data_IF_213461693505
#
_entry.id   IF_213461693505
#
_cell.length_a   1.000
_cell.length_b   1.000
_cell.length_c   1.000
_cell.angle_alpha   90.00
_cell.angle_beta   90.00
_cell.angle_gamma   90.00
#
_symmetry.space_group_name_H-M   'P 1'
#
loop_
_entity.id
_entity.type
_entity.pdbx_description
1 polymer ?
#
# COMPACT_ATOMS: atom_id res chain seq x y z
N UNK A 1 -10.72 21.01 -2.41
CA UNK A 1 -11.04 21.74 -0.48
C UNK A 1 -10.81 20.69 0.44
N UNK A 2 -10.06 20.73 1.61
CA UNK A 2 -9.98 19.82 2.27
C UNK A 2 -10.88 19.36 3.24
N UNK A 3 -10.83 17.85 3.60
CA UNK A 3 -11.80 17.64 4.26
C UNK A 3 -11.07 17.08 5.89
N UNK A 4 -11.55 17.15 7.03
CA UNK A 4 -11.30 16.45 8.13
C UNK A 4 -12.78 15.39 8.70
N UNK A 5 -11.75 14.08 8.69
CA UNK A 5 -12.64 13.05 8.97
C UNK A 5 -12.65 12.38 10.39
N UNK A 6 -13.59 12.51 11.25
CA UNK A 6 -13.09 12.50 12.52
C UNK A 6 -13.44 10.77 12.57
N UNK A 7 -12.94 10.72 13.36
CA UNK A 7 -13.35 8.42 13.95
C UNK A 7 -13.48 8.71 15.58
N UNK A 8 -14.37 8.09 16.54
CA UNK A 8 -13.94 7.90 17.52
C UNK A 8 -13.35 6.36 18.07
N UNK A 9 -12.86 5.74 18.48
CA UNK A 9 -12.22 3.91 18.70
C UNK A 9 -12.55 4.26 20.39
N UNK A 10 -13.65 2.77 20.72
CA UNK A 10 -13.49 2.88 22.06
C UNK A 10 -13.06 1.47 22.28
N UNK A 11 -12.65 1.15 23.57
CA UNK A 11 -12.39 -0.01 23.89
C UNK A 11 -13.41 -0.40 25.15
N UNK A 12 -14.13 -1.35 25.29
CA UNK A 12 -15.12 -1.93 26.12
C UNK A 12 -14.45 -2.28 27.64
N UNK A 13 -14.71 -3.04 28.98
CA UNK A 13 -14.22 -3.95 29.73
C UNK A 13 -13.90 -5.15 29.22
N UNK A 14 -14.62 -6.22 28.19
CA UNK A 14 -14.38 -6.69 27.80
C UNK A 14 -13.11 -7.18 26.43
N UNK A 15 -12.10 -5.85 26.70
CA UNK A 15 -11.61 -5.02 25.20
C UNK A 15 -12.49 -5.84 23.64
N UNK A 16 -13.13 -5.74 23.92
CA UNK A 16 -13.67 -5.40 22.28
C UNK A 16 -13.48 -3.92 21.76
N UNK A 17 -13.03 -3.84 20.73
CA UNK A 17 -12.87 -2.50 19.71
C UNK A 17 -14.00 -2.18 19.33
N UNK A 18 -14.33 -0.80 19.21
CA UNK A 18 -15.84 -0.46 18.09
C UNK A 18 -14.83 0.99 17.61
N UNK A 19 -15.20 1.25 16.55
CA UNK A 19 -14.97 2.24 15.66
C UNK A 19 -16.04 2.75 15.18
N UNK A 20 -16.67 4.83 15.36
CA UNK A 20 -17.84 4.88 15.05
C UNK A 20 -17.00 6.02 14.38
N UNK A 21 -18.06 6.20 12.79
CA UNK A 21 -17.32 7.49 12.20
C UNK A 21 -18.74 8.36 12.45
N UNK A 22 -17.61 10.19 12.95
CA UNK A 22 -18.26 10.89 13.81
C UNK A 22 -19.08 11.81 12.66
N UNK A 23 -17.95 12.26 11.99
CA UNK A 23 -18.18 13.34 10.67
C UNK A 23 -16.88 13.80 10.06
N UNK A 24 -17.49 14.54 9.12
CA UNK A 24 -16.87 15.17 7.89
C UNK A 24 -16.60 16.53 7.93
N UNK A 25 -15.61 17.07 8.40
CA UNK A 25 -15.94 18.60 8.27
C UNK A 25 -15.14 19.38 6.87
N UNK A 26 -16.04 20.20 6.35
CA UNK A 26 -15.04 20.60 5.21
C UNK A 26 -14.27 21.67 5.64
N UNK A 27 -12.92 21.94 5.47
CA UNK A 27 -12.28 23.24 5.25
C UNK A 27 -12.20 24.00 4.47
N UNK A 28 -12.70 25.05 4.81
CA UNK A 28 -13.02 26.06 3.65
C UNK A 28 -11.81 26.96 3.23
N UNK A 29 -11.31 27.34 4.25
CA UNK A 29 -9.75 28.03 3.83
C UNK A 29 -8.59 28.24 4.43
N UNK A 30 -8.37 27.97 5.07
CA UNK A 30 -6.56 27.01 5.72
C UNK A 30 -6.90 25.84 6.63
N UNK A 31 -5.79 24.81 6.61
CA UNK A 31 -5.51 23.38 7.02
C UNK A 31 -4.53 23.70 8.22
N UNK A 32 -3.95 24.97 8.87
CA UNK A 32 -3.76 25.38 9.97
C UNK A 32 -3.91 24.01 11.32
N UNK A 33 -2.97 24.04 11.89
CA UNK A 33 -3.20 23.31 13.13
C UNK A 33 -4.12 24.11 14.26
N UNK A 34 -4.32 25.37 14.45
CA UNK A 34 -5.24 25.91 14.48
C UNK A 34 -7.00 25.43 14.25
N UNK A 35 -6.80 25.58 13.06
CA UNK A 35 -8.47 25.49 12.29
C UNK A 35 -8.85 24.23 12.44
N UNK A 36 -7.61 22.66 12.23
CA UNK A 36 -7.92 21.43 12.50
C UNK A 36 -7.98 21.60 13.53
N UNK A 37 -7.73 21.94 14.91
CA UNK A 37 -7.54 21.70 16.09
C UNK A 37 -8.93 22.06 16.72
N UNK A 38 -9.76 23.43 16.31
CA UNK A 38 -10.88 23.93 16.31
C UNK A 38 -12.27 23.19 15.97
N UNK A 39 -11.71 22.72 14.59
CA UNK A 39 -12.97 22.07 13.73
C UNK A 39 -13.08 20.41 14.96
N UNK A 40 -11.78 19.82 15.60
CA UNK A 40 -11.79 18.56 15.64
C UNK A 40 -12.64 18.84 17.14
N UNK A 41 -12.40 20.02 17.83
CA UNK A 41 -13.22 19.74 19.55
C UNK A 41 -14.14 20.42 19.03
N UNK A 42 -14.72 21.33 18.53
CA UNK A 42 -16.33 21.35 18.07
C UNK A 42 -16.75 20.16 17.79
N UNK A 43 -16.48 19.39 16.84
CA UNK A 43 -17.22 18.15 16.32
C UNK A 43 -17.28 17.66 17.29
N UNK A 44 -16.42 16.95 18.40
CA UNK A 44 -16.39 16.20 19.46
C UNK A 44 -17.52 16.60 20.62
N UNK A 45 -17.54 18.42 20.87
CA UNK A 45 -18.44 18.65 21.84
C UNK A 45 -19.81 18.84 21.57
N UNK A 46 -20.46 18.89 20.06
CA UNK A 46 -21.32 18.81 19.64
C UNK A 46 -21.95 16.72 20.15
N UNK A 47 -21.03 16.30 20.18
CA UNK A 47 -21.06 14.76 20.76
C UNK A 47 -21.16 14.72 21.51
N UNK A 48 -21.05 15.72 22.63
CA UNK A 48 -21.01 15.67 24.27
C UNK A 48 -19.92 14.40 24.95
N UNK A 49 -18.93 14.44 23.69
CA UNK A 49 -17.53 13.49 24.53
C UNK A 49 -16.97 13.48 25.57
N UNK A 50 -17.13 12.71 26.40
CA UNK A 50 -16.12 13.14 27.85
C UNK A 50 -14.35 12.37 27.45
N UNK A 51 -14.14 14.15 27.74
CA UNK A 51 -12.18 13.97 27.72
C UNK A 51 -11.85 13.09 28.42
N UNK A 52 -12.06 12.98 29.70
CA UNK A 52 -12.07 11.85 30.41
C UNK A 52 -11.29 10.79 30.71
N UNK A 53 -12.26 10.38 29.53
CA UNK A 53 -12.24 8.65 28.72
C UNK A 53 -11.04 8.97 27.94
N UNK A 54 -10.60 10.04 27.09
CA UNK A 54 -9.87 10.01 26.23
C UNK A 54 -8.57 9.98 25.94
N UNK A 55 -8.36 8.72 25.65
CA UNK A 55 -6.77 8.06 26.40
C UNK A 55 -6.22 8.59 24.88
N UNK A 56 -5.88 8.66 23.60
CA UNK A 56 -5.18 8.83 22.46
C UNK A 56 -5.74 9.07 21.54
N UNK A 57 -4.51 10.11 20.81
CA UNK A 57 -4.91 10.64 19.30
C UNK A 57 -4.40 10.18 18.40
N UNK A 58 -4.72 9.55 17.44
CA UNK A 58 -4.16 8.60 16.10
C UNK A 58 -4.57 10.14 15.21
N UNK A 59 -3.20 10.21 14.24
CA UNK A 59 -2.88 11.13 12.72
C UNK A 59 -2.33 10.88 11.72
N UNK A 60 -2.90 11.61 10.55
CA UNK A 60 -2.15 11.65 9.17
C UNK A 60 -0.98 11.72 9.25
N UNK A 61 0.11 12.52 10.11
CA UNK A 61 1.11 12.76 10.06
C UNK A 61 1.57 14.05 9.45
N UNK A 62 0.71 14.91 8.54
CA UNK A 62 0.54 16.26 8.36
C UNK A 62 1.36 17.29 9.08
N UNK A 63 2.17 18.34 8.59
CA UNK A 63 2.87 19.11 9.50
C UNK A 63 1.56 19.81 10.51
N UNK A 64 0.68 20.12 10.43
CA UNK A 64 -0.49 20.95 11.05
C UNK A 64 -0.81 19.75 12.05
N UNK A 65 -0.73 18.30 11.78
CA UNK A 65 -0.84 17.27 13.33
C UNK A 65 0.16 17.69 14.27
N UNK A 66 1.15 17.14 13.38
CA UNK A 66 2.78 16.78 13.70
C UNK A 66 3.87 18.25 14.60
N UNK A 67 3.24 19.14 14.40
CA UNK A 67 4.55 20.03 14.65
C UNK A 67 4.60 20.55 15.82
N UNK A 68 5.97 20.32 16.26
CA UNK A 68 6.46 20.03 17.57
C UNK A 68 6.21 21.51 18.58
N UNK A 69 5.91 22.35 17.90
CA UNK A 69 5.43 23.83 18.56
C UNK A 69 4.02 24.17 18.82
N UNK A 70 3.24 24.06 18.04
CA UNK A 70 1.98 24.06 17.73
C UNK A 70 1.48 23.28 17.46
N UNK A 71 1.21 22.13 16.52
CA UNK A 71 0.88 20.78 15.90
C UNK A 71 -0.36 20.78 16.59
N UNK A 72 -1.61 20.34 16.16
CA UNK A 72 -3.06 19.75 17.06
C UNK A 72 -2.81 18.86 17.95
N UNK A 73 -1.40 17.92 17.85
CA UNK A 73 -1.84 16.92 19.44
C UNK A 73 -0.75 17.97 20.47
N UNK A 74 -0.06 19.42 20.12
CA UNK A 74 0.41 19.75 21.09
C UNK A 74 -0.57 20.77 22.08
N UNK A 75 -1.68 21.31 21.16
CA UNK A 75 -3.16 21.93 21.60
C UNK A 75 -4.18 20.65 22.33
N UNK A 76 -4.23 19.34 22.23
CA UNK A 76 -4.69 18.54 22.24
C UNK A 76 -4.26 17.99 24.38
N UNK A 77 -2.94 17.98 23.74
CA UNK A 77 -2.48 18.08 25.33
C UNK A 77 -2.67 18.90 26.48
N UNK A 78 -2.38 20.08 25.74
CA UNK A 78 -3.03 21.19 27.24
C UNK A 78 -4.89 20.76 27.08
N UNK A 79 -5.52 20.55 26.36
CA UNK A 79 -6.80 19.95 26.69
C UNK A 79 -6.98 18.67 27.64
N UNK A 80 -6.33 18.26 28.33
CA UNK A 80 -5.84 16.95 29.13
C UNK A 80 -6.34 15.72 28.35
N UNK A 81 -5.42 15.47 27.33
CA UNK A 81 -4.92 14.40 26.56
C UNK A 81 -3.71 13.76 27.19
N UNK A 82 -4.12 12.37 27.77
CA UNK A 82 -2.27 12.19 28.43
C UNK A 82 -1.47 11.52 27.65
N UNK A 83 -1.98 10.66 26.44
CA UNK A 83 -1.27 9.93 25.70
C UNK A 83 -1.28 11.17 24.19
N UNK A 84 -0.57 11.12 23.39
CA UNK A 84 -0.39 11.04 22.00
C UNK A 84 0.88 10.05 21.22
N UNK A 85 0.57 9.07 20.53
CA UNK A 85 1.80 8.84 19.99
C UNK A 85 2.09 9.15 18.85
N UNK A 86 3.34 9.33 19.16
CA UNK A 86 4.17 9.90 17.59
C UNK A 86 4.29 9.36 16.44
N UNK A 87 2.66 8.12 16.60
CA UNK A 87 2.77 7.00 15.25
C UNK A 87 1.54 7.89 14.41
N UNK A 88 1.75 8.00 13.24
CA UNK A 88 1.26 7.64 12.41
C UNK A 88 1.28 6.37 12.48
N UNK A 89 -0.42 5.74 12.16
CA UNK A 89 -0.89 4.57 12.57
C UNK A 89 0.36 3.64 12.32
N UNK A 90 0.67 3.03 13.81
CA UNK A 90 2.22 1.75 13.54
C UNK A 90 0.76 0.66 12.92
N UNK A 91 1.60 0.77 11.74
CA UNK A 91 0.77 -0.93 11.08
C UNK A 91 1.00 -1.66 12.06
N UNK A 92 -0.42 -2.97 12.27
CA UNK A 92 -0.88 -3.71 12.51
C UNK A 92 0.58 -4.69 12.85
N UNK A 93 1.13 -4.63 11.89
CA UNK A 93 2.88 -5.07 11.77
C UNK A 93 3.57 -4.68 12.98
N UNK A 94 3.55 -3.15 13.31
CA UNK A 94 4.51 -2.25 13.77
C UNK A 94 4.38 -2.54 14.95
N UNK A 95 2.74 -2.67 15.52
CA UNK A 95 2.13 -3.03 16.57
C UNK A 95 2.89 -4.25 17.91
N UNK A 96 2.59 -5.23 16.55
CA UNK A 96 2.53 -6.89 16.78
C UNK A 96 4.02 -6.87 17.03
N UNK A 97 5.21 -6.19 16.74
CA UNK A 97 6.57 -6.65 16.29
C UNK A 97 6.90 -5.37 18.32
N UNK A 98 6.26 -4.52 18.15
CA UNK A 98 6.82 -3.50 19.50
C UNK A 98 5.60 -4.58 20.92
N UNK A 99 5.12 -5.41 20.49
CA UNK A 99 4.49 -6.39 21.51
C UNK A 99 5.26 -7.46 21.81
N UNK A 100 5.67 -7.91 20.32
CA UNK A 100 6.66 -9.34 20.86
C UNK A 100 8.28 -8.95 21.90
N UNK A 101 8.64 -7.70 21.87
CA UNK A 101 9.52 -7.76 21.61
C UNK A 101 9.15 -7.23 23.74
N UNK A 102 8.31 -6.55 24.02
CA UNK A 102 7.94 -6.18 25.38
C UNK A 102 7.27 -7.30 26.28
N UNK A 103 7.01 -8.45 25.42
CA UNK A 103 6.33 -9.65 26.14
C UNK A 103 6.38 -9.97 27.30
N UNK A 104 7.92 -9.84 28.02
CA UNK A 104 8.16 -10.52 29.08
C UNK A 104 7.77 -9.51 30.09
N UNK A 105 8.07 -8.35 29.92
CA UNK A 105 7.60 -7.06 30.54
C UNK A 105 5.94 -7.14 30.67
N UNK A 106 5.35 -7.23 29.77
CA UNK A 106 3.86 -7.23 29.42
C UNK A 106 3.48 -8.57 30.06
N UNK A 107 3.75 -9.50 30.48
CA UNK A 107 3.58 -11.31 30.86
C UNK A 107 3.47 -10.73 32.65
N UNK A 108 5.11 -10.10 33.04
CA UNK A 108 5.39 -9.14 34.39
C UNK A 108 4.25 -8.37 34.70
N UNK A 109 3.58 -6.94 34.51
CA UNK A 109 2.94 -6.62 34.40
C UNK A 109 1.38 -7.05 34.61
N UNK A 110 0.93 -8.27 33.29
CA UNK A 110 -0.29 -8.52 33.90
C UNK A 110 -0.33 -9.79 34.89
N UNK A 111 0.39 -10.08 35.42
CA UNK A 111 0.96 -11.00 36.29
C UNK A 111 0.33 -10.28 38.23
N UNK A 112 1.29 -9.48 37.81
CA UNK A 112 0.84 -8.19 39.01
C UNK A 112 -0.27 -7.22 39.00
N UNK A 113 -1.37 -7.66 37.74
CA UNK A 113 -2.54 -7.01 37.76
C UNK A 113 -3.77 -8.35 38.50
N UNK A 114 -2.82 -9.64 38.52
CA UNK A 114 -3.74 -10.58 38.74
C UNK A 114 -4.85 -11.47 37.61
N UNK A 115 -4.25 -10.84 36.20
CA UNK A 115 -4.39 -11.18 35.28
C UNK A 115 -3.65 -12.05 34.32
N UNK A 116 -2.80 -13.12 34.57
CA UNK A 116 -1.84 -13.55 34.26
C UNK A 116 -2.21 -14.16 32.25
N UNK A 117 -1.14 -14.25 31.58
CA UNK A 117 -1.28 -14.41 30.53
C UNK A 117 -0.77 -15.45 30.06
N UNK A 118 -1.66 -16.64 30.01
CA UNK A 118 -0.69 -18.03 30.26
C UNK A 118 0.26 -18.37 28.43
N UNK A 119 -0.70 -17.67 27.60
CA UNK A 119 -0.23 -17.70 25.96
C UNK A 119 1.46 -17.02 25.83
N UNK A 120 1.66 -16.54 27.48
CA UNK A 120 3.13 -15.39 27.07
C UNK A 120 4.14 -16.34 28.05
N UNK A 121 3.80 -18.01 28.56
CA UNK A 121 4.69 -18.41 29.43
C UNK A 121 5.00 -19.50 28.33
N UNK A 122 3.80 -19.52 26.98
CA UNK A 122 3.91 -21.03 26.24
C UNK A 122 4.97 -21.08 25.27
N UNK A 123 6.06 -22.04 24.83
CA UNK A 123 6.92 -21.79 24.16
C UNK A 123 6.46 -22.23 22.33
N UNK A 124 5.18 -22.79 22.73
CA UNK A 124 4.57 -23.16 21.03
C UNK A 124 4.00 -22.01 20.47
N UNK A 125 3.04 -21.23 21.27
CA UNK A 125 3.02 -19.68 21.10
C UNK A 125 3.56 -18.59 20.98
N UNK A 126 5.03 -18.39 21.69
CA UNK A 126 5.86 -17.82 21.41
C UNK A 126 6.72 -18.14 20.33
N UNK A 127 6.46 -19.11 19.56
CA UNK A 127 7.21 -19.50 18.47
C UNK A 127 6.01 -19.23 17.47
N UNK A 128 4.93 -19.07 17.48
CA UNK A 128 3.83 -18.57 16.45
C UNK A 128 3.51 -17.38 16.01
N UNK A 129 3.93 -16.59 17.47
CA UNK A 129 3.72 -15.28 17.70
C UNK A 129 5.14 -14.33 16.75
N UNK A 130 6.20 -15.36 17.18
CA UNK A 130 7.78 -14.81 16.60
C UNK A 130 7.27 -15.11 14.41
N UNK A 131 6.40 -15.90 14.26
CA UNK A 131 6.84 -15.87 12.70
C UNK A 131 5.75 -15.07 12.12
N UNK A 132 4.89 -14.70 12.75
CA UNK A 132 3.50 -13.78 13.09
C UNK A 132 4.38 -12.26 12.81
N UNK A 133 5.03 -12.47 13.82
CA UNK A 133 5.88 -10.63 13.95
C UNK A 133 6.36 -10.37 12.77
N UNK A 134 7.54 -11.54 12.14
CA UNK A 134 8.66 -11.41 11.22
C UNK A 134 7.30 -11.36 9.91
N UNK A 135 6.67 -12.79 9.27
CA UNK A 135 5.43 -12.68 8.25
C UNK A 135 5.07 -11.27 7.97
N UNK A 136 4.50 -10.37 9.09
CA UNK A 136 4.09 -9.52 8.72
C UNK A 136 4.49 -8.22 8.76
N UNK A 137 5.91 -8.50 9.27
CA UNK A 137 6.49 -7.04 9.03
C UNK A 137 7.34 -7.04 7.73
N UNK A 138 7.61 -8.04 6.51
CA UNK A 138 7.34 -8.77 5.65
C UNK A 138 6.39 -7.67 4.45
N UNK A 139 5.05 -8.40 5.20
CA UNK A 139 3.67 -7.58 4.35
C UNK A 139 3.83 -6.41 4.46
N UNK A 140 4.41 -5.61 5.81
CA UNK A 140 4.80 -4.18 5.75
C UNK A 140 5.31 -3.05 5.30
N UNK A 141 6.86 -3.65 4.84
CA UNK A 141 7.60 -3.42 3.97
C UNK A 141 6.68 -3.71 2.50
N UNK A 142 6.30 -4.38 1.93
CA UNK A 142 5.52 -4.66 0.98
C UNK A 142 4.27 -3.29 0.73
N UNK A 143 3.77 -3.22 1.59
CA UNK A 143 2.89 -2.42 1.61
C UNK A 143 3.14 -0.72 1.38
N UNK A 144 4.35 -0.91 1.98
CA UNK A 144 5.07 0.48 2.34
C UNK A 144 6.03 1.11 1.15
N UNK A 145 6.05 -0.38 -0.05
CA UNK A 145 6.74 -0.02 -1.20
C UNK A 145 6.18 0.13 -2.01
N UNK A 146 4.51 -0.50 -2.11
CA UNK A 146 3.67 0.18 -2.68
C UNK A 146 2.89 1.56 -2.66
N UNK A 147 2.78 2.17 -1.56
CA UNK A 147 2.75 3.46 -0.77
C UNK A 147 3.56 4.13 -1.63
N UNK A 148 2.93 5.43 -2.38
CA UNK A 148 4.01 6.43 -3.38
C UNK A 148 2.70 7.12 -3.93
N UNK A 149 3.20 8.56 -4.38
CA UNK A 149 2.47 9.19 -5.90
C UNK A 149 3.70 8.74 -6.93
N UNK A 150 2.81 9.22 -7.99
CA UNK A 150 3.99 8.88 -9.34
C UNK A 150 4.62 7.71 -9.27
N UNK A 151 4.00 6.54 -9.16
CA UNK A 151 4.44 5.08 -9.43
C UNK A 151 3.20 4.63 -10.48
N UNK A 152 4.32 4.02 -11.14
CA UNK A 152 3.97 3.28 -12.52
C UNK A 152 3.10 2.23 -12.16
N UNK A 153 2.16 1.27 -13.02
CA UNK A 153 1.22 0.09 -12.45
C UNK A 153 2.75 -1.11 -12.95
N UNK A 154 2.98 -0.93 -13.80
CA UNK A 154 4.37 -1.99 -13.62
C UNK A 154 5.17 -2.23 -12.82
N UNK A 155 5.83 -0.72 -11.45
CA UNK A 155 6.45 -1.22 -10.75
C UNK A 155 6.09 -1.53 -9.11
N UNK A 156 4.04 -1.76 -9.31
CA UNK A 156 3.43 -2.64 -8.33
C UNK A 156 3.57 -3.70 -8.83
N UNK A 157 3.58 -4.09 -10.14
CA UNK A 157 3.44 -5.18 -10.74
C UNK A 157 5.00 -6.07 -10.06
N UNK A 158 6.28 -5.60 -10.33
CA UNK A 158 7.30 -5.78 -10.03
C UNK A 158 7.63 -5.71 -8.47
N UNK A 159 7.17 -5.22 -7.69
CA UNK A 159 6.76 -5.22 -6.43
C UNK A 159 5.92 -6.43 -5.69
N UNK A 160 5.27 -6.75 -6.22
CA UNK A 160 4.28 -8.23 -6.01
C UNK A 160 5.04 -9.42 -6.39
N UNK A 161 5.67 -9.34 -7.67
CA UNK A 161 6.53 -10.66 -8.07
C UNK A 161 7.45 -10.47 -7.28
N UNK A 162 8.49 -9.46 -6.71
CA UNK A 162 9.85 -9.54 -5.94
C UNK A 162 9.06 -10.34 -4.76
N UNK A 163 7.87 -9.64 -4.15
CA UNK A 163 7.34 -10.99 -3.00
C UNK A 163 7.37 -12.09 -3.42
N UNK A 164 6.38 -12.43 -4.43
CA UNK A 164 6.42 -13.47 -4.46
C UNK A 164 7.80 -14.55 -4.61
N UNK A 165 8.60 -14.11 -5.19
CA UNK A 165 9.50 -14.58 -5.25
C UNK A 165 10.08 -14.62 -3.97
N UNK A 166 10.23 -14.22 -2.55
CA UNK A 166 10.44 -13.90 -1.84
C UNK A 166 9.96 -15.22 -0.69
N UNK A 167 8.81 -14.72 -0.90
CA UNK A 167 7.87 -16.06 -0.39
C UNK A 167 8.30 -17.49 -0.75
N UNK A 168 8.34 -17.86 -2.08
CA UNK A 168 9.24 -19.05 -2.84
C UNK A 168 10.61 -19.50 -2.13
N UNK A 169 11.41 -18.43 -1.68
CA UNK A 169 12.42 -18.86 -1.44
C UNK A 169 12.08 -19.20 -0.29
N UNK A 170 11.68 -18.11 1.37
CA UNK A 170 11.23 -18.52 2.05
C UNK A 170 10.85 -19.87 2.67
N UNK A 171 9.88 -19.97 2.16
CA UNK A 171 9.21 -21.71 1.94
C UNK A 171 10.17 -22.64 1.94
N UNK A 172 11.10 -22.68 1.08
CA UNK A 172 12.04 -23.50 0.36
C UNK A 172 13.30 -23.76 1.83
N UNK A 173 13.60 -22.56 2.31
CA UNK A 173 14.67 -22.58 3.53
C UNK A 173 13.84 -22.44 4.58
N UNK A 174 12.71 -22.50 5.33
CA UNK A 174 11.94 -22.82 6.04
C UNK A 174 11.77 -24.72 6.47
N UNK A 175 11.77 -25.11 5.09
CA UNK A 175 11.79 -26.47 4.88
C UNK A 175 13.17 -27.36 5.02
N UNK A 176 14.04 -26.18 4.88
CA UNK A 176 14.83 -26.95 5.48
C UNK A 176 15.85 -26.34 6.79
N UNK A 177 14.59 -25.83 7.32
CA UNK A 177 14.86 -25.65 8.65
C UNK A 177 15.97 -24.12 8.59
N UNK A 178 15.83 -23.45 7.63
CA UNK A 178 17.02 -22.51 7.67
C UNK A 178 15.81 -20.84 8.15
N UNK A 179 15.81 -20.14 9.06
CA UNK A 179 14.96 -19.25 9.65
C UNK A 179 15.76 -18.05 9.38
N UNK A 180 16.49 -17.63 7.95
CA UNK A 180 17.60 -16.46 7.86
C UNK A 180 16.99 -15.22 8.03
N UNK A 181 15.53 -15.47 7.39
CA UNK A 181 14.92 -13.70 7.23
C UNK A 181 13.90 -13.89 7.61
N UNK A 182 13.38 -14.44 9.32
CA UNK A 182 12.56 -14.60 10.09
C UNK A 182 13.60 -14.63 11.75
N UNK A 183 14.09 -13.37 11.92
CA UNK A 183 14.60 -13.03 12.94
C UNK A 183 14.39 -13.01 13.99
N UNK A 184 12.85 -13.38 14.33
CA UNK A 184 12.18 -13.52 15.65
C UNK A 184 12.45 -14.75 15.76
N UNK A 185 11.64 -15.37 15.03
CA UNK A 185 11.61 -17.03 14.91
C UNK A 185 12.70 -17.66 14.80
N UNK A 186 14.20 -17.01 14.37
CA UNK A 186 15.50 -17.47 14.35
C UNK A 186 16.44 -17.33 15.86
N UNK A 187 15.87 -16.43 16.78
CA UNK A 187 16.05 -16.15 18.36
C UNK A 187 15.75 -17.27 18.92
N UNK A 188 14.68 -17.99 18.29
CA UNK A 188 14.07 -19.46 19.18
C UNK A 188 14.89 -20.39 18.69
N UNK A 189 14.27 -21.34 19.62
CA UNK A 189 14.73 -23.03 19.28
C UNK A 189 13.42 -22.90 18.58
N UNK A 190 13.46 -23.53 17.33
CA UNK A 190 11.97 -24.37 16.60
C UNK A 190 12.19 -25.52 16.13
N UNK A 191 11.39 -26.69 16.57
CA UNK A 191 11.51 -27.83 16.52
C UNK A 191 10.83 -27.94 14.73
N UNK A 192 11.10 -29.28 14.46
CA UNK A 192 10.97 -29.58 12.85
C UNK A 192 9.80 -29.24 12.42
N UNK A 193 8.77 -29.63 13.03
CA UNK A 193 7.32 -29.38 13.39
C UNK A 193 6.63 -28.49 12.41
N UNK A 194 6.44 -26.83 13.52
CA UNK A 194 6.68 -25.68 13.89
C UNK A 194 7.46 -25.01 12.35
N UNK A 195 8.70 -25.92 11.62
CA UNK A 195 8.74 -25.35 10.56
C UNK A 195 8.07 -25.70 9.51
N UNK A 196 8.00 -27.16 9.42
CA UNK A 196 6.55 -27.60 8.06
C UNK A 196 5.76 -26.91 8.42
N UNK A 197 4.60 -26.36 9.35
CA UNK A 197 3.84 -25.58 9.81
C UNK A 197 4.13 -24.50 9.25
N UNK A 198 4.95 -23.69 9.65
CA UNK A 198 4.98 -22.35 8.57
C UNK A 198 5.36 -22.54 6.79
N UNK A 199 6.25 -23.11 6.36
CA UNK A 199 6.52 -23.56 5.25
C UNK A 199 4.98 -24.02 4.72
N UNK A 200 3.79 -24.21 5.62
CA UNK A 200 2.65 -24.75 4.82
C UNK A 200 1.73 -23.71 4.58
N UNK A 201 1.75 -22.48 6.14
CA UNK A 201 1.51 -21.31 6.23
C UNK A 201 1.95 -19.78 4.90
N UNK A 202 2.92 -20.61 4.89
CA UNK A 202 3.55 -19.62 3.93
C UNK A 202 2.99 -19.90 2.08
N UNK A 203 2.92 -21.39 1.91
CA UNK A 203 2.05 -22.09 0.50
C UNK A 203 0.61 -20.90 0.37
N UNK A 204 -0.47 -21.23 1.68
CA UNK A 204 -1.27 -20.67 1.93
C UNK A 204 -1.23 -19.32 1.69
N UNK A 205 -0.36 -18.26 2.05
CA UNK A 205 -0.36 -16.80 1.71
C UNK A 205 0.24 -16.93 0.10
N UNK A 206 1.04 -17.56 -0.74
CA UNK A 206 1.37 -17.02 -2.12
C UNK A 206 -0.16 -17.72 -2.75
N UNK A 207 -1.05 -19.04 -2.79
CA UNK A 207 -2.15 -18.89 -3.07
C UNK A 207 -2.76 -17.82 -3.13
N UNK A 208 -3.16 -16.86 -2.11
CA UNK A 208 -3.66 -15.61 -1.39
C UNK A 208 -3.07 -14.80 -2.78
N UNK A 209 -1.67 -14.61 -2.65
CA UNK A 209 -1.44 -13.30 -3.66
C UNK A 209 -1.59 -14.16 -5.37
N UNK A 210 -1.44 -15.36 -5.19
CA UNK A 210 -1.37 -15.47 -6.57
C UNK A 210 -3.30 -15.20 -7.21
N UNK A 211 -4.09 -15.44 -6.49
CA UNK A 211 -5.77 -14.90 -6.61
C UNK A 211 -5.91 -13.60 -6.51
N UNK A 212 -5.19 -13.01 -5.59
CA UNK A 212 -5.62 -11.73 -5.29
C UNK A 212 -5.13 -10.98 -6.88
N UNK A 213 -3.55 -11.33 -7.33
CA UNK A 213 -3.02 -10.19 -8.15
C UNK A 213 -3.24 -11.42 -9.51
N UNK A 214 -4.42 -11.87 -10.15
CA UNK A 214 -4.34 -12.67 -11.19
C UNK A 214 -4.48 -11.69 -12.68
N UNK A 215 -4.97 -10.96 -12.11
CA UNK A 215 -4.84 -9.43 -13.23
C UNK A 215 -3.77 -9.03 -13.98
N UNK A 216 -2.56 -9.06 -12.60
CA UNK A 216 -1.10 -8.96 -13.02
C UNK A 216 -0.38 -9.92 -14.19
N UNK A 217 -0.88 -11.36 -13.65
CA UNK A 217 -0.52 -11.74 -15.00
C UNK A 217 -1.01 -12.01 -16.07
N UNK A 218 -2.35 -12.15 -16.17
CA UNK A 218 -3.22 -11.73 -17.30
C UNK A 218 -2.57 -10.25 -18.34
N UNK A 219 -2.22 -9.64 -17.54
CA UNK A 219 -1.22 -7.99 -18.09
C UNK A 219 0.07 -8.20 -18.20
N UNK A 220 0.83 -9.26 -18.03
CA UNK A 220 2.42 -9.34 -18.25
C UNK A 220 2.82 -8.90 -19.51
N UNK A 221 2.50 -9.37 -20.45
CA UNK A 221 2.71 -9.38 -22.02
C UNK A 221 2.58 -7.62 -21.99
N UNK A 222 1.68 -7.34 -21.91
CA UNK A 222 1.32 -5.49 -21.83
C UNK A 222 2.07 -4.93 -20.79
N UNK A 223 2.34 -5.27 -19.67
CA UNK A 223 3.87 -4.94 -18.78
C UNK A 223 5.41 -4.54 -19.57
N UNK A 224 5.17 -6.09 -19.96
CA UNK A 224 6.56 -6.24 -20.78
C UNK A 224 6.61 -5.21 -22.03
N UNK A 225 5.51 -5.36 -22.80
CA UNK A 225 5.73 -4.05 -24.07
C UNK A 225 5.54 -2.81 -23.75
N UNK A 226 5.24 -2.38 -22.39
CA UNK A 226 5.25 -1.32 -21.76
C UNK A 226 6.56 -0.91 -21.80
N UNK A 227 7.37 -1.17 -20.94
CA UNK A 227 8.53 -1.17 -19.87
C UNK A 227 10.06 -1.71 -20.94
N UNK A 228 9.96 -2.30 -21.89
CA UNK A 228 10.47 -2.83 -23.21
C UNK A 228 10.65 -3.09 -24.18
N UNK A 229 9.73 -1.82 -24.88
CA UNK A 229 9.29 -1.75 -26.36
C UNK A 229 10.38 -2.14 -27.35
N UNK A 230 11.60 -1.60 -27.10
CA UNK A 230 13.01 -2.38 -27.92
C UNK A 230 13.33 -3.62 -27.77
N UNK A 231 12.92 -4.78 -26.90
CA UNK A 231 13.27 -5.92 -27.16
C UNK A 231 11.99 -6.77 -26.62
N UNK A 232 11.00 -6.32 -26.71
CA UNK A 232 9.16 -7.01 -27.10
C UNK A 232 9.84 -7.87 -28.01
N UNK A 233 8.77 -9.02 -28.22
CA UNK A 233 8.80 -9.82 -29.40
C UNK A 233 7.35 -9.06 -29.88
N UNK A 234 7.68 -8.45 -31.45
CA UNK A 234 6.45 -7.86 -32.29
C UNK A 234 5.54 -8.96 -32.79
N UNK A 235 5.70 -10.11 -32.51
CA UNK A 235 4.93 -11.54 -33.36
C UNK A 235 3.80 -11.60 -31.48
N UNK A 236 4.59 -11.37 -30.45
CA UNK A 236 3.34 -11.76 -29.71
C UNK A 236 2.62 -10.02 -28.63
N UNK A 237 2.10 -9.15 -29.95
CA UNK A 237 1.78 -8.37 -29.37
C UNK A 237 0.70 -8.52 -30.38
N UNK A 238 -0.40 -7.28 -30.18
CA UNK A 238 -1.54 -7.78 -30.42
C UNK A 238 -1.87 -6.96 -32.44
N UNK A 239 -2.21 -7.42 -33.09
CA UNK A 239 -1.99 -7.40 -34.48
C UNK A 239 -2.22 -5.68 -34.88
N UNK A 240 -2.82 -4.69 -34.23
CA UNK A 240 -3.17 -3.85 -34.57
C UNK A 240 -1.31 -2.81 -34.54
N UNK A 241 -0.44 -3.31 -33.14
CA UNK A 241 0.23 -2.61 -32.64
C UNK A 241 1.59 -3.26 -33.50
N UNK A 242 1.71 -3.90 -34.33
CA UNK A 242 2.93 -4.74 -35.09
C UNK A 242 3.79 -3.94 -35.51
N UNK A 243 2.92 -3.33 -36.60
CA UNK A 243 3.58 -2.50 -37.21
C UNK A 243 4.50 -1.30 -37.13
N UNK A 244 3.77 -0.40 -36.19
CA UNK A 244 4.25 0.70 -34.75
C UNK A 244 5.25 -0.02 -33.91
N UNK A 245 5.42 -1.26 -34.25
CA UNK A 245 6.17 -1.62 -32.93
C UNK A 245 7.59 -1.80 -33.71
N UNK A 246 7.47 -2.19 -34.81
CA UNK A 246 8.89 -2.95 -35.81
C UNK A 246 9.36 -1.46 -35.72
N UNK A 247 8.35 -0.59 -36.72
CA UNK A 247 9.19 1.06 -36.64
C UNK A 247 9.43 1.21 -35.93
N UNK A 248 8.93 1.22 -34.76
CA UNK A 248 9.50 2.44 -32.91
C UNK A 248 10.82 1.66 -33.29
N UNK A 249 11.05 0.17 -32.73
CA UNK A 249 12.17 -0.62 -32.94
C UNK A 249 13.41 -0.50 -33.65
N UNK A 250 13.17 0.05 -34.97
CA UNK A 250 14.07 0.18 -35.94
C UNK A 250 14.42 1.89 -36.17
N UNK A 251 14.11 2.38 -35.10
CA UNK A 251 14.47 3.86 -35.03
C UNK A 251 15.46 4.13 -33.75
N UNK A 252 16.49 4.58 -34.34
CA UNK A 252 17.68 4.39 -33.47
C UNK A 252 17.62 6.09 -32.66
N UNK A 253 17.13 6.84 -32.84
CA UNK A 253 16.72 7.89 -32.34
C UNK A 253 16.19 8.11 -31.01
N UNK A 254 14.97 6.87 -31.44
CA UNK A 254 13.97 6.70 -30.40
C UNK A 254 14.50 5.60 -29.29
N UNK A 255 15.23 4.72 -29.88
CA UNK A 255 16.04 4.04 -29.14
C UNK A 255 16.78 4.52 -27.92
N UNK A 256 17.75 5.75 -28.47
CA UNK A 256 18.57 6.57 -27.43
C UNK A 256 17.42 8.03 -26.77
N UNK A 257 16.58 8.49 -26.89
CA UNK A 257 15.63 8.70 -26.64
C UNK A 257 15.24 8.31 -25.01
N UNK A 258 14.49 6.50 -25.76
CA UNK A 258 14.18 5.96 -24.31
C UNK A 258 15.53 5.73 -23.14
N UNK A 259 16.59 5.49 -23.65
CA UNK A 259 17.70 5.45 -22.31
C UNK A 259 17.65 6.20 -21.82
N UNK A 260 17.73 7.66 -22.28
CA UNK A 260 18.02 9.06 -21.76
C UNK A 260 17.16 9.95 -20.90
N UNK A 261 15.42 9.53 -21.24
CA UNK A 261 14.88 10.42 -20.66
C UNK A 261 13.56 9.97 -19.61
N UNK A 262 14.21 8.66 -19.20
CA UNK A 262 13.11 7.57 -18.15
C UNK A 262 11.31 7.59 -19.18
N UNK A 263 10.99 6.50 -18.73
CA UNK A 263 10.29 5.90 -19.80
C UNK A 263 8.75 6.96 -19.54
N UNK A 264 7.85 7.44 -18.33
CA UNK A 264 7.31 8.63 -18.99
C UNK A 264 6.93 9.44 -19.78
N UNK A 265 8.26 10.26 -19.80
CA UNK A 265 8.96 11.37 -20.22
C UNK A 265 9.14 10.73 -21.89
N UNK A 266 9.66 9.58 -22.22
CA UNK A 266 9.65 9.10 -23.43
C UNK A 266 8.37 9.19 -24.06
N UNK A 267 7.40 8.59 -23.46
CA UNK A 267 5.96 7.73 -24.06
C UNK A 267 5.05 9.19 -24.31
N UNK A 268 5.26 10.43 -23.82
CA UNK A 268 5.10 11.60 -23.78
C UNK A 268 5.56 12.49 -24.69
N UNK A 269 6.92 11.79 -25.01
CA UNK A 269 7.45 12.79 -26.07
C UNK A 269 7.30 12.31 -28.21
N UNK A 270 6.42 10.75 -27.80
CA UNK A 270 6.54 9.79 -28.99
C UNK A 270 5.95 11.00 -29.99
N UNK A 271 6.38 11.05 -31.42
CA UNK A 271 5.96 11.71 -32.50
C UNK A 271 4.26 11.06 -32.87
N UNK A 272 3.60 11.57 -33.68
CA UNK A 272 2.09 11.86 -33.68
C UNK A 272 1.83 10.21 -35.05
N UNK A 273 3.17 9.47 -35.50
CA UNK A 273 3.31 8.64 -36.59
C UNK A 273 3.17 7.33 -35.50
N UNK A 274 2.83 6.98 -34.21
CA UNK A 274 2.99 6.42 -33.35
C UNK A 274 1.53 6.09 -32.43
N UNK A 275 0.52 6.74 -32.94
CA UNK A 275 -0.74 6.33 -32.44
C UNK A 275 -1.43 5.41 -31.56
N UNK A 276 -0.92 4.13 -31.73
CA UNK A 276 -1.50 3.08 -30.91
C UNK A 276 -0.26 2.77 -29.63
N UNK A 277 1.01 3.05 -29.89
CA UNK A 277 1.51 2.67 -28.85
C UNK A 277 1.20 4.16 -27.91
N UNK A 278 1.05 4.69 -28.37
CA UNK A 278 1.15 6.58 -27.43
C UNK A 278 -0.59 6.09 -26.94
N UNK A 279 -1.63 5.88 -27.41
CA UNK A 279 -2.47 5.54 -26.94
C UNK A 279 -2.17 4.39 -25.78
N UNK A 280 -1.92 3.30 -25.92
CA UNK A 280 -1.29 1.87 -25.19
C UNK A 280 -0.92 2.72 -23.50
N UNK A 281 0.63 3.64 -24.26
CA UNK A 281 1.39 4.28 -22.99
C UNK A 281 0.32 5.16 -21.77
N UNK A 282 -0.69 6.11 -22.72
CA UNK A 282 -0.79 6.47 -21.78
C UNK A 282 -2.31 6.00 -21.04
N UNK A 283 -2.30 5.08 -21.16
CA UNK A 283 -3.72 4.34 -20.62
C UNK A 283 -2.84 3.88 -19.36
N UNK A 284 -1.70 3.24 -19.53
CA UNK A 284 -0.92 2.76 -18.36
C UNK A 284 -0.66 3.90 -17.74
N UNK A 285 0.07 4.73 -18.00
CA UNK A 285 0.46 5.99 -17.56
C UNK A 285 -1.04 6.63 -16.33
N UNK A 286 -1.95 6.62 -17.16
CA UNK A 286 -3.18 7.38 -16.40
C UNK A 286 -3.92 6.54 -15.06
N UNK A 287 -3.53 5.29 -15.49
CA UNK A 287 -4.28 3.70 -14.68
C UNK A 287 -3.44 4.48 -13.49
N UNK A 288 -2.54 5.41 -13.22
CA UNK A 288 -1.74 5.32 -11.97
C UNK A 288 -2.29 6.52 -11.14
N UNK A 289 -3.07 7.50 -11.88
CA UNK A 289 -3.85 8.58 -11.37
C UNK A 289 -4.94 8.40 -11.43
N UNK A 290 -5.70 7.17 -11.61
CA UNK A 290 -7.44 7.17 -11.25
C UNK A 290 -7.90 5.96 -10.58
N UNK A 291 -7.23 5.66 -9.80
CA UNK A 291 -6.95 4.47 -9.09
C UNK A 291 -8.64 3.71 -8.63
N UNK A 292 -9.29 4.22 -8.48
CA UNK A 292 -10.41 3.57 -7.87
C UNK A 292 -11.66 3.26 -8.52
N UNK A 293 -11.80 3.74 -9.78
CA UNK A 293 -13.19 3.92 -10.36
C UNK A 293 -13.08 3.43 -11.88
N UNK A 294 -11.68 3.32 -12.48
CA UNK A 294 -11.82 2.64 -14.21
C UNK A 294 -12.21 1.07 -14.03
N UNK A 295 -13.38 0.92 -14.61
CA UNK A 295 -13.66 -0.68 -14.94
C UNK A 295 -13.23 -0.58 -17.02
N UNK A 296 -13.24 -2.16 -17.43
CA UNK A 296 -12.85 -2.13 -18.70
C UNK A 296 -13.39 -1.39 -19.65
N UNK A 297 -14.59 -0.82 -19.38
CA UNK A 297 -15.43 -0.18 -20.47
C UNK A 297 -15.74 0.81 -20.07
N UNK A 298 -15.25 1.46 -19.01
CA UNK A 298 -14.63 3.46 -19.13
C UNK A 298 -12.92 2.87 -20.13
N UNK A 299 -12.27 2.31 -19.95
CA UNK A 299 -11.31 1.82 -20.75
C UNK A 299 -11.37 1.24 -22.31
N UNK A 300 -12.09 0.85 -22.98
CA UNK A 300 -12.73 1.30 -24.10
C UNK A 300 -13.24 2.39 -24.84
N UNK A 301 -14.08 2.96 -23.85
CA UNK A 301 -14.34 4.64 -24.20
C UNK A 301 -13.33 5.32 -24.81
N UNK A 302 -12.49 5.23 -23.54
CA UNK A 302 -11.35 6.28 -23.83
C UNK A 302 -10.26 6.22 -25.25
N UNK A 303 -10.28 4.79 -25.27
CA UNK A 303 -10.02 4.14 -26.55
C UNK A 303 -10.80 4.74 -27.95
N UNK A 304 -11.85 4.54 -27.61
CA UNK A 304 -12.43 4.93 -28.97
C UNK A 304 -12.78 6.78 -28.78
N UNK A 305 -12.26 7.69 -27.78
CA UNK A 305 -12.62 9.15 -27.97
C UNK A 305 -10.55 9.52 -27.80
N UNK A 306 -9.67 8.37 -27.92
CA UNK A 306 -8.36 9.03 -27.93
C UNK A 306 -7.62 9.04 -29.92
N UNK A 307 -8.87 7.53 -30.25
CA UNK A 307 -8.44 7.38 -31.56
C UNK A 307 -9.74 8.30 -32.65
N UNK A 308 -10.68 8.53 -32.20
CA UNK A 308 -11.28 9.22 -32.62
C UNK A 308 -11.11 11.63 -32.42
N UNK A 309 -10.61 11.61 -31.71
CA UNK A 309 -9.80 12.53 -32.05
C UNK A 309 -8.90 13.42 -33.25
N UNK A 310 -8.42 12.40 -33.69
CA UNK A 310 -7.57 12.20 -35.52
C UNK A 310 -8.67 12.02 -36.61
N UNK A 311 -10.36 11.96 -36.27
CA UNK A 311 -11.26 11.84 -36.98
C UNK A 311 -11.80 13.51 -37.40
N UNK A 312 -11.60 14.06 -38.13
CA UNK A 312 -11.77 15.62 -38.41
C UNK A 312 -13.66 14.85 -39.23
N UNK A 313 -14.48 15.56 -38.87
CA UNK A 313 -15.98 15.11 -39.45
C UNK A 313 -15.95 15.80 -40.99
N UNK A 314 -16.10 15.44 -42.08
CA UNK A 314 -15.33 15.91 -43.35
C UNK A 314 -17.13 16.66 -43.47
N UNK A 315 -16.64 18.04 -43.40
CA UNK A 315 -17.58 19.15 -43.26
C UNK A 315 -18.34 19.86 -44.77
N UNK A 316 -17.45 19.47 -45.70
CA UNK A 316 -17.55 19.91 -47.14
C UNK A 316 -18.18 18.12 -47.91
N UNK A 317 -18.53 17.43 -47.13
CA UNK A 317 -19.93 16.31 -47.67
C UNK A 317 -21.43 16.07 -46.65
N UNK A 318 -21.39 17.27 -46.35
CA UNK A 318 -22.72 17.96 -45.90
C UNK A 318 -23.69 19.03 -46.91
#
# INVERSE_FOLDING_TARGET
MAKLAIFIRGVDAALNVTEEFVSVVTMTDTTTANDVFVSLVGALENLEVDWSRAVSVAKDGAPSMVGRKAGVVVKLREKGLPYHTDVRWLSRGAVLKQFYKLRKEIAEFMQAKGKPVEELDDPEWIRDLAFLVDITEHLNVLNVTMQGRNKLVTEYYDSVRAFQSKLALWKAQLSQRNAAHFPCLKSLSVNHQSMVKYASLLSGLMHEFDNRFTVFTELEKDFALFRSPFTTDASEVPEGMQMELIDLQCCARLKDAYASTGIESFYQSLPPEYPIITAFAVMNLNKSKVRNRLTHGHLNDVMKIATAQSLSPNVDKL
#
